data_IF_088655226134
#
_entry.id   IF_088655226134
#
_cell.length_a   1.000
_cell.length_b   1.000
_cell.length_c   1.000
_cell.angle_alpha   90.00
_cell.angle_beta   90.00
_cell.angle_gamma   90.00
#
_symmetry.space_group_name_H-M   'P 1'
#
loop_
_entity.id
_entity.type
_entity.pdbx_description
1 polymer ?
#
# COMPACT_ATOMS: atom_id res chain seq x y z
N UNK A 1 -60.63 -46.54 -26.83
CA UNK A 1 -59.92 -44.86 -26.82
C UNK A 1 -59.47 -45.00 -25.94
N UNK A 2 -57.71 -44.47 -25.67
CA UNK A 2 -57.24 -43.18 -25.02
C UNK A 2 -57.18 -43.58 -23.81
N UNK A 3 -55.91 -43.87 -22.56
CA UNK A 3 -54.61 -43.27 -22.84
C UNK A 3 -54.08 -44.53 -21.68
N UNK A 4 -52.63 -44.16 -22.54
CA UNK A 4 -51.35 -43.89 -21.12
C UNK A 4 -50.75 -45.24 -20.43
N UNK A 5 -49.86 -46.08 -21.06
CA UNK A 5 -48.43 -46.25 -20.47
C UNK A 5 -48.45 -46.60 -19.20
N UNK A 6 -48.53 -48.13 -19.21
CA UNK A 6 -47.53 -48.87 -18.15
C UNK A 6 -46.15 -49.12 -18.27
N UNK A 7 -45.57 -48.40 -16.73
CA UNK A 7 -44.61 -48.45 -15.91
C UNK A 7 -43.64 -50.02 -16.19
N UNK A 8 -42.52 -50.27 -17.45
CA UNK A 8 -41.97 -51.12 -17.13
C UNK A 8 -40.34 -50.64 -17.22
N UNK A 9 -40.23 -49.20 -17.26
CA UNK A 9 -38.30 -49.06 -17.56
C UNK A 9 -37.65 -48.55 -15.73
N UNK A 10 -38.28 -48.97 -15.15
CA UNK A 10 -37.39 -48.67 -13.31
C UNK A 10 -36.71 -49.72 -13.12
N UNK A 11 -36.15 -50.76 -13.85
CA UNK A 11 -35.47 -52.13 -13.27
C UNK A 11 -34.30 -52.49 -13.84
N UNK A 12 -34.47 -51.76 -15.11
CA UNK A 12 -32.74 -52.87 -15.74
C UNK A 12 -31.98 -51.83 -16.38
N UNK A 13 -31.09 -50.64 -15.69
CA UNK A 13 -29.58 -50.36 -15.98
C UNK A 13 -28.96 -49.92 -14.91
N UNK A 14 -28.66 -50.13 -13.98
CA UNK A 14 -28.26 -49.85 -12.49
C UNK A 14 -26.66 -50.13 -12.36
N UNK A 15 -26.11 -50.11 -13.73
CA UNK A 15 -24.92 -50.64 -13.61
C UNK A 15 -24.11 -50.19 -15.39
N UNK A 16 -23.85 -48.59 -15.30
CA UNK A 16 -22.93 -48.17 -16.24
C UNK A 16 -22.83 -46.96 -16.08
N UNK A 17 -22.89 -46.47 -14.67
CA UNK A 17 -22.27 -45.22 -13.98
C UNK A 17 -21.41 -44.89 -12.94
N UNK A 18 -20.67 -45.32 -12.36
CA UNK A 18 -20.07 -45.56 -10.92
C UNK A 18 -18.63 -45.80 -11.33
N UNK A 19 -17.85 -45.48 -12.76
CA UNK A 19 -16.34 -45.97 -12.32
C UNK A 19 -15.90 -44.65 -13.45
N UNK A 20 -15.89 -43.71 -12.91
CA UNK A 20 -14.89 -42.53 -13.11
C UNK A 20 -14.07 -41.56 -11.77
N UNK A 21 -13.35 -42.47 -11.47
CA UNK A 21 -12.66 -42.34 -9.88
C UNK A 21 -11.77 -43.22 -10.23
N UNK A 22 -10.05 -43.02 -10.71
CA UNK A 22 -9.11 -42.95 -9.87
C UNK A 22 -8.26 -42.23 -11.02
N UNK A 23 -6.90 -41.56 -10.97
CA UNK A 23 -5.53 -40.73 -11.29
C UNK A 23 -6.40 -39.81 -12.61
N UNK A 24 -5.98 -38.72 -11.87
CA UNK A 24 -4.31 -37.95 -11.47
C UNK A 24 -4.77 -36.73 -10.14
N UNK A 25 -4.46 -38.32 -8.96
CA UNK A 25 -4.20 -36.59 -8.03
C UNK A 25 -2.47 -37.12 -7.79
N UNK A 26 -1.24 -36.45 -7.77
CA UNK A 26 -0.25 -36.15 -7.17
C UNK A 26 1.25 -35.77 -8.50
N UNK A 27 0.96 -34.70 -8.43
CA UNK A 27 2.65 -33.72 -8.12
C UNK A 27 2.12 -32.23 -7.78
N UNK A 28 2.12 -31.56 -6.62
CA UNK A 28 3.44 -30.82 -6.27
C UNK A 28 3.17 -29.58 -6.88
N UNK A 29 2.94 -28.46 -6.75
CA UNK A 29 3.50 -27.66 -6.06
C UNK A 29 2.89 -26.73 -5.29
N UNK A 30 2.29 -26.82 -3.40
CA UNK A 30 2.17 -25.42 -2.94
C UNK A 30 2.91 -24.20 -3.70
N UNK A 31 2.06 -23.40 -4.45
CA UNK A 31 2.27 -21.83 -4.64
C UNK A 31 2.35 -21.44 -3.09
N UNK A 32 3.32 -21.38 -2.43
CA UNK A 32 3.50 -20.43 -1.59
C UNK A 32 2.80 -18.60 -2.32
N UNK A 33 1.85 -18.31 -1.63
CA UNK A 33 1.98 -16.36 -2.13
C UNK A 33 3.73 -16.59 -1.98
N UNK A 34 4.33 -16.63 -3.15
CA UNK A 34 5.80 -16.20 -3.26
C UNK A 34 5.44 -14.51 -3.19
N UNK A 35 5.98 -14.45 -1.96
CA UNK A 35 6.65 -12.67 -1.44
C UNK A 35 7.28 -12.58 -2.70
N UNK A 36 6.69 -11.94 -3.66
CA UNK A 36 7.17 -11.02 -4.30
C UNK A 36 8.48 -10.01 -3.60
N UNK A 37 9.48 -11.09 -4.26
CA UNK A 37 10.66 -10.22 -3.74
C UNK A 37 11.09 -9.43 -4.71
N UNK A 38 10.47 -8.19 -4.70
CA UNK A 38 10.53 -6.91 -5.41
C UNK A 38 12.09 -6.87 -5.50
N UNK A 39 12.86 -7.46 -6.49
CA UNK A 39 14.55 -6.19 -6.41
C UNK A 39 14.36 -5.49 -5.68
N UNK A 40 14.85 -5.03 -5.35
CA UNK A 40 14.97 -3.78 -4.42
C UNK A 40 16.19 -3.25 -5.23
N UNK A 41 15.82 -2.31 -6.26
CA UNK A 41 17.56 -2.09 -6.45
C UNK A 41 18.61 -1.24 -4.72
N UNK A 42 19.11 -0.81 -5.26
CA UNK A 42 19.82 0.04 -4.25
C UNK A 42 19.84 1.26 -3.99
N UNK A 43 19.39 1.45 -5.51
CA UNK A 43 18.57 3.04 -6.05
C UNK A 43 17.55 3.40 -5.51
N UNK A 44 16.53 2.12 -5.88
CA UNK A 44 14.88 2.09 -4.97
C UNK A 44 15.28 2.13 -3.10
N UNK A 45 16.14 1.23 -2.91
CA UNK A 45 16.22 1.81 -1.10
C UNK A 45 16.67 2.86 -0.74
N UNK A 46 17.32 3.53 -1.60
CA UNK A 46 18.37 4.73 -1.18
C UNK A 46 16.93 5.57 -1.61
N UNK A 47 16.32 6.13 -2.30
CA UNK A 47 15.23 6.61 -2.47
C UNK A 47 13.78 6.87 -1.54
N UNK A 48 13.63 5.14 -1.21
CA UNK A 48 12.59 4.82 -0.08
C UNK A 48 13.31 5.47 1.07
N UNK A 49 14.94 5.14 1.45
CA UNK A 49 15.08 5.90 2.67
C UNK A 49 15.20 7.45 3.02
N UNK A 50 15.28 8.22 1.74
CA UNK A 50 14.81 9.80 1.86
C UNK A 50 14.15 10.11 1.80
N UNK A 51 12.79 9.58 0.93
CA UNK A 51 11.58 9.75 1.23
C UNK A 51 11.09 9.44 2.61
N UNK A 52 11.63 8.51 3.08
CA UNK A 52 11.19 8.20 4.72
C UNK A 52 11.60 9.02 5.67
N UNK A 53 12.63 9.95 5.37
CA UNK A 53 13.70 10.75 6.48
C UNK A 53 12.45 12.24 6.02
N UNK A 54 12.28 12.34 5.22
CA UNK A 54 11.36 13.32 4.57
C UNK A 54 10.11 13.52 5.41
N UNK A 55 9.48 12.42 5.08
CA UNK A 55 8.11 11.95 6.14
C UNK A 55 8.06 11.99 7.86
N UNK A 56 9.26 11.78 8.34
CA UNK A 56 9.04 12.10 10.10
C UNK A 56 9.81 13.06 9.71
N UNK A 57 10.66 13.94 9.01
CA UNK A 57 10.80 15.39 9.47
C UNK A 57 9.04 16.06 9.32
N UNK A 58 8.53 15.59 8.12
CA UNK A 58 7.28 16.62 8.11
C UNK A 58 6.12 16.28 9.20
N UNK A 59 6.19 15.13 9.76
CA UNK A 59 5.37 14.27 10.94
C UNK A 59 5.78 15.40 12.26
N UNK A 60 7.02 15.81 12.24
CA UNK A 60 7.43 16.37 13.35
C UNK A 60 7.40 17.90 13.31
N UNK A 61 7.49 18.42 12.33
CA UNK A 61 6.94 19.97 11.70
C UNK A 61 5.03 20.09 12.08
N UNK A 62 4.60 18.96 11.79
CA UNK A 62 3.40 18.64 12.01
C UNK A 62 2.44 18.58 13.23
N UNK A 63 3.51 17.85 13.86
CA UNK A 63 3.13 17.90 15.71
C UNK A 63 3.20 19.18 16.14
N UNK A 64 4.41 19.67 15.97
CA UNK A 64 4.56 21.04 16.64
C UNK A 64 3.51 22.08 15.93
N UNK A 65 3.15 22.30 15.22
CA UNK A 65 2.08 22.92 14.09
C UNK A 65 0.72 23.13 14.67
N UNK A 66 0.52 21.52 14.82
CA UNK A 66 -0.85 21.50 15.06
C UNK A 66 -1.02 21.28 16.59
N UNK A 67 -0.17 21.41 17.64
CA UNK A 67 -0.25 21.53 19.23
C UNK A 67 -0.56 23.33 19.23
N UNK A 68 0.29 24.35 18.24
CA UNK A 68 0.51 25.52 18.29
C UNK A 68 -1.05 25.89 18.04
N UNK A 69 -1.36 25.25 16.93
CA UNK A 69 -2.89 25.54 16.27
C UNK A 69 -4.11 25.47 17.25
N UNK A 70 -3.92 23.80 18.05
CA UNK A 70 -4.70 23.42 18.76
C UNK A 70 -4.25 24.33 20.41
N UNK A 71 -3.56 24.87 20.85
CA UNK A 71 -3.43 25.36 21.70
C UNK A 71 -3.81 26.86 21.50
N UNK A 72 -4.01 27.68 20.36
CA UNK A 72 -4.35 28.98 20.08
C UNK A 72 -5.90 28.99 19.50
N UNK A 73 -6.48 28.18 19.23
CA UNK A 73 -7.79 28.15 19.27
C UNK A 73 -8.68 27.41 20.41
N UNK A 74 -8.02 26.79 21.37
CA UNK A 74 -8.52 26.68 22.57
C UNK A 74 -8.48 27.96 23.97
N UNK A 75 -7.73 28.68 23.53
CA UNK A 75 -7.51 29.97 24.14
C UNK A 75 -8.68 30.94 23.47
N UNK A 76 -8.96 30.77 22.94
CA UNK A 76 -9.96 31.40 21.91
C UNK A 76 -11.58 31.19 21.49
N UNK A 77 -11.98 30.44 23.04
CA UNK A 77 -13.14 29.68 23.17
C UNK A 77 -13.37 28.30 23.31
N UNK A 78 -12.13 27.84 23.24
CA UNK A 78 -12.62 26.12 23.07
C UNK A 78 -12.28 25.80 21.85
N UNK A 79 -12.99 23.91 21.78
CA UNK A 79 -12.87 23.19 20.89
C UNK A 79 -13.40 22.35 21.13
N UNK A 80 -14.66 21.51 20.59
CA UNK A 80 -15.56 20.31 20.67
C UNK A 80 -14.54 19.24 20.09
N UNK A 81 -14.79 18.45 20.43
CA UNK A 81 -14.07 17.41 20.21
C UNK A 81 -13.97 16.68 18.33
N UNK A 82 -15.34 17.08 18.01
CA UNK A 82 -15.44 16.79 16.54
C UNK A 82 -14.90 17.92 15.63
N UNK A 83 -14.71 19.52 15.93
CA UNK A 83 -13.36 20.60 15.66
C UNK A 83 -11.88 20.17 15.84
N UNK A 84 -11.96 19.28 16.95
CA UNK A 84 -10.18 18.98 17.25
C UNK A 84 -9.85 17.85 16.41
N UNK A 85 -10.79 16.93 15.83
CA UNK A 85 -10.12 16.13 14.96
C UNK A 85 -10.59 16.29 13.49
N UNK A 86 -11.14 17.57 13.20
CA UNK A 86 -11.62 18.50 11.70
C UNK A 86 -10.41 18.90 11.83
N UNK A 87 -9.32 19.84 12.46
CA UNK A 87 -8.23 20.04 12.45
C UNK A 87 -7.01 18.80 13.04
N UNK A 88 -7.13 18.24 13.09
CA UNK A 88 -6.02 16.93 13.20
C UNK A 88 -5.76 16.28 11.56
N UNK A 89 -6.96 16.02 10.80
CA UNK A 89 -7.16 15.40 9.96
C UNK A 89 -7.02 16.48 8.46
N UNK A 90 -7.34 17.61 8.98
CA UNK A 90 -6.57 18.67 7.84
C UNK A 90 -5.01 18.65 8.24
N UNK A 91 -4.46 18.61 9.22
CA UNK A 91 -3.08 18.65 9.59
C UNK A 91 -2.41 17.19 8.35
N UNK A 92 -3.12 16.16 8.63
CA UNK A 92 -2.68 15.26 7.61
C UNK A 92 -2.44 15.24 6.42
N UNK A 93 -3.81 15.73 5.74
CA UNK A 93 -3.97 16.27 4.19
C UNK A 93 -3.06 16.77 3.80
N UNK A 94 -2.51 18.08 4.67
CA UNK A 94 -1.44 18.70 4.19
C UNK A 94 -0.18 18.60 4.05
N UNK A 95 0.06 17.54 5.03
CA UNK A 95 1.47 16.81 4.95
C UNK A 95 1.10 16.10 3.64
N UNK A 96 0.04 14.73 3.67
CA UNK A 96 -0.32 13.95 2.65
C UNK A 96 0.22 14.75 1.31
N UNK A 97 -0.14 16.11 0.88
CA UNK A 97 -0.58 16.65 0.01
C UNK A 97 1.00 17.73 -0.46
N UNK A 98 1.58 17.78 0.47
CA UNK A 98 2.99 18.03 0.43
C UNK A 98 3.90 17.43 -0.37
N UNK A 99 3.82 16.31 0.66
CA UNK A 99 4.98 15.08 -0.03
C UNK A 99 4.49 14.54 -1.09
N UNK A 100 3.23 14.34 -1.43
CA UNK A 100 2.81 13.49 -2.73
C UNK A 100 3.67 14.04 -3.95
N UNK A 101 4.08 15.13 -4.33
CA UNK A 101 5.03 15.66 -5.23
C UNK A 101 6.47 15.18 -5.32
N UNK A 102 7.29 15.59 -3.85
CA UNK A 102 8.58 14.93 -3.66
C UNK A 102 9.06 13.45 -4.08
N UNK A 103 7.96 12.89 -2.96
CA UNK A 103 8.05 10.92 -3.10
C UNK A 103 8.07 10.68 -4.47
N UNK A 104 7.05 11.47 -5.07
CA UNK A 104 6.93 10.38 -6.26
C UNK A 104 8.38 11.11 -7.39
N UNK A 105 8.42 12.00 -7.18
CA UNK A 105 9.90 12.79 -8.09
C UNK A 105 11.10 11.62 -7.33
N UNK A 106 11.03 11.63 -6.57
CA UNK A 106 12.42 10.77 -6.06
C UNK A 106 12.13 9.07 -6.46
N UNK A 107 10.87 8.85 -6.51
CA UNK A 107 10.83 7.28 -6.90
C UNK A 107 11.03 7.42 -8.45
N UNK A 108 10.77 8.15 -9.27
CA UNK A 108 10.64 8.79 -10.58
C UNK A 108 12.18 8.59 -11.10
N UNK A 109 13.01 9.16 -10.47
CA UNK A 109 14.58 9.58 -10.40
C UNK A 109 15.40 8.22 -10.18
N UNK A 110 14.62 7.35 -9.54
CA UNK A 110 15.07 6.33 -9.37
C UNK A 110 15.49 4.90 -9.88
N UNK A 111 14.37 4.83 -10.86
CA UNK A 111 13.81 4.09 -11.86
C UNK A 111 14.20 4.05 -13.08
N UNK A 112 14.12 5.99 -13.62
CA UNK A 112 14.24 6.36 -14.92
C UNK A 112 15.80 7.18 -15.10
N UNK A 113 15.94 7.64 -14.18
CA UNK A 113 17.54 8.37 -14.32
C UNK A 113 18.59 8.40 -14.30
N UNK A 114 19.36 9.42 -14.69
CA UNK A 114 21.07 8.31 -14.74
C UNK A 114 21.33 8.73 -13.37
N UNK A 115 22.83 8.28 -13.17
CA UNK A 115 23.66 8.41 -11.93
C UNK A 115 23.59 9.51 -11.47
N UNK A 116 23.95 10.72 -12.52
CA UNK A 116 23.71 11.96 -11.76
C UNK A 116 22.60 13.07 -11.82
N UNK A 117 21.71 12.58 -12.34
CA UNK A 117 20.48 13.03 -12.02
C UNK A 117 19.42 12.33 -10.74
N UNK A 118 19.90 11.09 -10.77
CA UNK A 118 19.48 10.56 -9.24
C UNK A 118 20.05 11.36 -7.97
N UNK A 119 21.63 11.34 -8.27
CA UNK A 119 22.54 12.06 -7.45
C UNK A 119 21.80 13.34 -6.76
N UNK A 120 21.25 14.15 -8.09
CA UNK A 120 21.05 15.47 -7.76
C UNK A 120 19.77 15.84 -7.16
N UNK A 121 18.87 15.07 -7.17
CA UNK A 121 17.37 14.62 -6.89
C UNK A 121 17.53 14.49 -5.36
N UNK A 122 18.68 13.11 -5.04
CA UNK A 122 18.73 13.08 -3.70
C UNK A 122 18.80 14.32 -2.42
N UNK A 123 20.04 15.03 -3.08
CA UNK A 123 20.63 16.39 -2.47
C UNK A 123 19.63 17.28 -2.36
N UNK A 124 18.75 17.32 -3.06
CA UNK A 124 18.04 18.15 -3.22
C UNK A 124 16.63 17.64 -2.23
N UNK A 125 16.39 16.72 -1.61
CA UNK A 125 15.75 16.63 -0.83
C UNK A 125 15.98 15.84 0.39
N UNK A 126 17.35 15.69 0.62
CA UNK A 126 18.18 15.22 1.75
C UNK A 126 18.74 16.14 2.20
N UNK A 127 19.06 17.51 2.03
CA UNK A 127 19.08 18.70 2.67
C UNK A 127 18.49 18.97 3.68
N UNK A 128 17.98 18.51 4.36
CA UNK A 128 16.72 18.12 5.79
C UNK A 128 17.35 17.20 6.45
N UNK A 129 18.12 16.31 6.43
CA UNK A 129 19.17 15.41 7.04
C UNK A 129 20.40 16.19 6.97
N UNK A 130 21.30 17.00 8.67
CA UNK A 130 22.15 17.37 8.67
C UNK A 130 23.44 16.39 8.03
N UNK A 131 24.32 17.16 7.15
CA UNK A 131 25.34 17.11 6.86
C UNK A 131 26.38 17.34 8.44
N UNK A 132 26.14 16.06 9.18
CA UNK A 132 27.05 15.98 10.16
C UNK A 132 28.48 16.18 9.37
N UNK A 133 29.09 17.18 8.97
CA UNK A 133 30.51 17.50 8.42
C UNK A 133 31.59 16.68 9.70
N UNK A 134 32.11 15.93 9.48
CA UNK A 134 33.52 15.39 9.77
C UNK A 134 34.34 14.92 8.70
#
# INVERSE_FOLDING_TARGET
MINRQPSTERQRADKATRETAVADLEATTAGTPETIALDHSPRDARADAVAAAIHETASEVKRRQLRQALAALEANGGLTDGQRRAVERLADRLVEAMLAAPTASLRAAATDADAAELSTALRLFDAGAEVADE
#
